data_IF_256602317217
#
_entry.id   IF_256602317217
#
_cell.length_a   1.000
_cell.length_b   1.000
_cell.length_c   1.000
_cell.angle_alpha   90.00
_cell.angle_beta   90.00
_cell.angle_gamma   90.00
#
_symmetry.space_group_name_H-M   'P 1'
#
loop_
_entity.id
_entity.type
_entity.pdbx_description
1 polymer ?
#
# COMPACT_ATOMS: atom_id res chain seq x y z
N UNK A 1 -2.40 18.80 -5.62
CA UNK A 1 -2.29 18.64 -4.55
C UNK A 1 -0.18 18.33 -4.95
N UNK A 2 0.51 19.10 -5.27
CA UNK A 2 1.89 18.89 -5.20
C UNK A 2 2.29 18.33 -3.99
N UNK A 3 2.34 19.41 -3.06
CA UNK A 3 3.20 18.59 -1.76
C UNK A 3 2.99 17.09 -1.56
N UNK A 4 1.47 16.85 -1.19
CA UNK A 4 1.61 15.55 -0.89
C UNK A 4 1.83 14.67 -2.03
N UNK A 5 2.07 15.08 -3.57
CA UNK A 5 2.80 14.14 -4.18
C UNK A 5 4.35 14.26 -3.70
N UNK A 6 5.00 15.54 -3.66
CA UNK A 6 6.29 15.47 -3.49
C UNK A 6 7.18 14.48 -2.21
N UNK A 7 5.77 14.48 -1.25
CA UNK A 7 6.00 13.81 -0.07
C UNK A 7 5.73 12.61 -0.06
N UNK A 8 4.87 11.93 -0.95
CA UNK A 8 4.98 10.38 -0.93
C UNK A 8 6.09 9.98 -1.69
N UNK A 9 6.81 10.94 -3.06
CA UNK A 9 7.53 10.88 -3.65
C UNK A 9 8.86 10.18 -2.89
N UNK A 10 9.49 11.41 -1.82
CA UNK A 10 10.32 11.68 -0.80
C UNK A 10 10.28 10.32 -0.12
N UNK A 11 9.11 9.88 0.51
CA UNK A 11 9.08 8.59 1.17
C UNK A 11 9.48 7.37 0.59
N UNK A 12 8.70 7.45 -0.73
CA UNK A 12 9.09 5.90 -1.88
C UNK A 12 10.65 5.91 -1.77
N UNK A 13 11.27 7.02 -2.03
CA UNK A 13 12.77 7.09 -2.66
C UNK A 13 13.42 6.55 -1.05
N UNK A 14 12.85 7.10 0.08
CA UNK A 14 13.48 6.34 1.32
C UNK A 14 13.40 5.37 1.58
N UNK A 15 11.99 4.66 1.81
CA UNK A 15 11.97 3.42 1.49
C UNK A 15 12.31 2.50 0.64
N UNK A 16 12.69 2.57 -0.24
CA UNK A 16 13.22 1.41 -1.44
C UNK A 16 14.81 1.65 -1.65
N UNK A 17 15.40 2.84 -1.43
CA UNK A 17 16.87 3.02 -1.06
C UNK A 17 17.59 2.43 0.54
N UNK A 18 16.50 1.51 0.93
CA UNK A 18 17.03 1.16 2.52
C UNK A 18 15.62 -0.30 2.48
N UNK A 19 17.18 -1.38 1.96
CA UNK A 19 16.33 -2.67 2.15
C UNK A 19 16.15 -3.02 3.84
N UNK A 20 16.71 -3.02 4.61
CA UNK A 20 16.19 -3.00 6.27
C UNK A 20 14.93 -1.95 6.75
N UNK A 21 14.76 -1.44 5.92
CA UNK A 21 13.89 -0.40 6.05
C UNK A 21 12.20 -0.69 5.50
N UNK A 22 12.40 -1.00 4.41
CA UNK A 22 11.97 -1.78 3.60
C UNK A 22 11.25 -3.20 4.28
N UNK A 23 11.97 -4.43 5.05
CA UNK A 23 11.68 -5.34 4.94
C UNK A 23 11.04 -5.13 6.54
N UNK A 24 11.10 -3.92 7.38
CA UNK A 24 10.70 -3.79 8.30
C UNK A 24 9.42 -3.45 8.46
N UNK A 25 9.03 -2.20 7.14
CA UNK A 25 7.55 -1.94 7.01
C UNK A 25 6.76 -2.90 6.29
N UNK A 26 7.30 -3.98 5.49
CA UNK A 26 6.86 -4.80 5.21
C UNK A 26 6.15 -6.06 6.84
N UNK A 27 6.89 -6.06 7.70
CA UNK A 27 7.07 -7.01 8.29
C UNK A 27 5.73 -6.29 9.50
N UNK A 28 5.46 -5.18 9.75
CA UNK A 28 4.34 -4.25 10.35
C UNK A 28 3.50 -4.34 9.61
N UNK A 29 3.09 -4.34 8.07
CA UNK A 29 1.91 -4.47 7.41
C UNK A 29 1.72 -5.50 7.37
N UNK A 30 2.20 -6.97 7.32
CA UNK A 30 1.43 -8.42 7.63
C UNK A 30 1.12 -8.20 8.99
N UNK A 31 1.94 -7.89 10.36
CA UNK A 31 1.28 -8.14 11.28
C UNK A 31 -0.25 -7.18 11.58
N UNK A 32 -0.41 -5.65 10.90
CA UNK A 32 -1.54 -5.17 10.97
C UNK A 32 -2.53 -6.25 10.15
N UNK A 33 -2.16 -6.52 8.82
CA UNK A 33 -3.52 -7.42 8.37
C UNK A 33 -3.49 -8.59 8.71
N UNK A 34 -2.71 -9.55 9.54
CA UNK A 34 -2.83 -10.64 9.90
C UNK A 34 -4.38 -10.56 11.48
N UNK A 35 -3.69 -9.21 11.92
CA UNK A 35 -4.92 -9.02 13.05
C UNK A 35 -6.72 -8.30 12.71
N UNK A 36 -6.40 -7.38 11.14
CA UNK A 36 -7.21 -6.80 10.82
C UNK A 36 -6.90 -6.99 9.23
N UNK A 37 -7.45 -8.14 8.87
CA UNK A 37 -7.47 -8.23 7.41
C UNK A 37 -8.58 -7.70 6.61
N UNK A 38 -8.15 -7.15 5.24
CA UNK A 38 -9.07 -5.74 5.01
C UNK A 38 -9.77 -7.34 3.99
N UNK A 39 -11.52 -6.82 4.24
CA UNK A 39 -11.96 -6.96 3.67
C UNK A 39 -12.69 -6.53 2.54
N UNK A 40 -12.70 -6.53 1.17
CA UNK A 40 -13.24 -5.88 0.20
C UNK A 40 -14.55 -5.54 0.23
N UNK A 41 -15.01 -4.24 0.61
CA UNK A 41 -16.75 -3.95 0.62
C UNK A 41 -17.28 -4.00 -0.75
N UNK A 42 -17.12 -4.12 -2.00
CA UNK A 42 -17.11 -4.58 -2.88
C UNK A 42 -17.45 -5.68 -3.00
N UNK A 43 -18.90 -6.42 -3.52
CA UNK A 43 -19.72 -7.48 -3.86
C UNK A 43 -18.95 -8.49 -4.72
N UNK A 44 -18.83 -9.75 -4.28
CA UNK A 44 -18.16 -10.90 -5.37
C UNK A 44 -18.73 -10.88 -6.82
N UNK A 45 -19.76 -10.64 -7.02
CA UNK A 45 -20.41 -10.56 -8.06
C UNK A 45 -20.22 -9.50 -9.46
N UNK A 46 -19.31 -7.73 -8.59
CA UNK A 46 -19.51 -6.99 -8.58
C UNK A 46 -18.52 -7.09 -9.95
N UNK A 47 -17.83 -7.92 -10.98
CA UNK A 47 -17.02 -7.57 -11.93
C UNK A 47 -16.88 -5.73 -12.38
N UNK A 48 -15.81 -5.08 -12.80
CA UNK A 48 -16.05 -4.10 -13.45
C UNK A 48 -15.38 -4.29 -14.45
N UNK A 49 -16.38 -3.16 -15.27
CA UNK A 49 -15.82 -3.47 -16.78
C UNK A 49 -14.51 -3.40 -17.30
N UNK A 50 -14.24 -3.64 -18.54
CA UNK A 50 -13.01 -4.25 -19.43
C UNK A 50 -12.45 -2.39 -19.49
N UNK A 51 -11.86 -1.76 -19.31
CA UNK A 51 -11.24 -0.46 -19.44
C UNK A 51 -11.07 -0.84 -21.13
N UNK A 52 -11.53 0.40 -21.91
CA UNK A 52 -11.44 0.22 -23.18
C UNK A 52 -10.51 1.44 -23.57
#
# INVERSE_FOLDING_TARGET
MLLAGKVLAATAIRLFSDSALLAASQQELRQVLAERPYRCPIPAEVSPSVLR
#
